data_IF_751816051526
#
_entry.id   IF_751816051526
#
_cell.length_a   1.000
_cell.length_b   1.000
_cell.length_c   1.000
_cell.angle_alpha   90.00
_cell.angle_beta   90.00
_cell.angle_gamma   90.00
#
_symmetry.space_group_name_H-M   'P 1'
#
loop_
_entity.id
_entity.type
_entity.pdbx_description
1 polymer ?
#
# COMPACT_ATOMS: atom_id res chain seq x y z
N UNK A 1 -4.43 10.73 10.69
CA UNK A 1 -3.73 10.38 9.79
C UNK A 1 -3.68 10.63 8.20
N UNK A 2 -2.55 11.46 7.98
CA UNK A 2 -2.02 11.86 6.67
C UNK A 2 -3.14 11.47 5.40
N UNK A 3 -3.49 12.24 4.03
CA UNK A 3 -3.51 11.93 3.32
C UNK A 3 -2.93 10.70 2.30
N UNK A 4 -1.80 10.57 2.36
CA UNK A 4 -0.99 9.19 1.97
C UNK A 4 -1.93 7.93 3.22
N UNK A 5 -1.79 7.93 4.47
CA UNK A 5 -2.41 6.85 4.85
C UNK A 5 -3.72 6.41 4.44
N UNK A 6 -5.00 7.78 4.17
CA UNK A 6 -5.89 7.48 3.88
C UNK A 6 -5.64 6.80 2.28
N UNK A 7 -4.51 7.20 0.91
CA UNK A 7 -4.69 6.78 -0.08
C UNK A 7 -4.06 5.03 0.02
N UNK A 8 -3.46 4.52 0.91
CA UNK A 8 -2.72 3.23 1.04
C UNK A 8 -3.97 2.58 1.59
N UNK A 9 -4.81 2.75 2.39
CA UNK A 9 -5.89 2.31 2.20
C UNK A 9 -7.00 1.96 1.33
N UNK A 10 -7.26 3.40 0.72
CA UNK A 10 -8.03 3.01 -0.80
C UNK A 10 -7.65 1.95 -2.01
N UNK A 11 -5.93 2.13 -2.03
CA UNK A 11 -5.67 1.03 -2.80
C UNK A 11 -5.13 -0.43 -2.21
N UNK A 12 -5.03 -0.43 -0.71
CA UNK A 12 -5.59 -1.94 0.09
C UNK A 12 -6.27 -2.60 -0.08
N UNK A 13 -7.54 -1.70 0.20
CA UNK A 13 -9.14 -1.90 -0.19
C UNK A 13 -9.25 -2.39 -1.73
N UNK A 14 -9.14 -1.63 -2.92
CA UNK A 14 -9.06 -2.05 -4.01
C UNK A 14 -8.32 -2.78 -4.78
N UNK A 15 -7.02 -3.32 -4.23
CA UNK A 15 -6.24 -4.48 -4.77
C UNK A 15 -6.66 -5.54 -4.05
N UNK A 16 -7.55 -5.68 -2.80
CA UNK A 16 -8.25 -6.90 -2.89
C UNK A 16 -9.49 -6.88 -3.80
N UNK A 17 -10.41 -6.33 -3.63
CA UNK A 17 -11.80 -6.16 -4.79
C UNK A 17 -10.92 -6.83 -6.02
N UNK A 18 -9.91 -6.11 -6.68
CA UNK A 18 -9.38 -6.82 -7.83
C UNK A 18 -9.16 -8.19 -8.09
N UNK A 19 -8.20 -8.46 -6.86
CA UNK A 19 -8.02 -10.18 -7.15
C UNK A 19 -9.13 -10.83 -6.24
N UNK A 20 -10.37 -10.67 -6.07
CA UNK A 20 -11.25 -11.02 -5.93
C UNK A 20 -11.93 -11.15 -7.35
N UNK A 21 -12.16 -9.86 -8.08
CA UNK A 21 -12.98 -9.90 -9.40
C UNK A 21 -12.21 -10.34 -10.44
N UNK A 22 -10.79 -10.52 -10.28
CA UNK A 22 -9.56 -11.17 -11.09
C UNK A 22 -10.14 -13.07 -11.38
N UNK A 23 -10.51 -13.59 -9.77
CA UNK A 23 -10.19 -14.99 -9.27
C UNK A 23 -12.13 -14.85 -10.09
N UNK A 24 -12.54 -14.35 -9.70
CA UNK A 24 -14.24 -14.47 -10.53
C UNK A 24 -14.12 -14.87 -11.40
N UNK A 25 -13.62 -14.15 -12.07
CA UNK A 25 -14.09 -13.62 -13.88
C UNK A 25 -12.85 -14.42 -14.62
N UNK A 26 -12.18 -15.23 -13.78
CA UNK A 26 -10.97 -16.18 -14.18
C UNK A 26 -9.52 -15.42 -15.18
N UNK A 27 -9.84 -14.15 -14.83
CA UNK A 27 -8.77 -13.27 -15.82
C UNK A 27 -7.26 -12.94 -14.25
N UNK A 28 -6.45 -14.14 -14.75
CA UNK A 28 -5.40 -13.50 -13.78
C UNK A 28 -4.74 -12.40 -13.96
N UNK A 29 -4.41 -11.67 -15.16
CA UNK A 29 -3.83 -10.34 -15.56
C UNK A 29 -4.23 -9.49 -14.15
N UNK A 30 -5.70 -9.12 -14.10
CA UNK A 30 -6.42 -8.20 -13.07
C UNK A 30 -6.44 -8.99 -11.83
N UNK A 31 -6.82 -10.84 -11.56
CA UNK A 31 -6.48 -11.07 -10.05
C UNK A 31 -4.75 -10.51 -9.65
N UNK A 32 -3.61 -10.74 -10.63
CA UNK A 32 -2.23 -10.77 -9.73
C UNK A 32 -2.18 -8.71 -9.37
N UNK A 33 -2.61 -8.48 -11.05
CA UNK A 33 -2.59 -6.79 -10.58
C UNK A 33 -3.59 -6.52 -9.43
N UNK A 34 -4.12 -7.03 -8.48
CA UNK A 34 -4.73 -6.69 -7.37
C UNK A 34 -3.66 -7.28 -6.25
N UNK A 35 -3.02 -7.94 -6.40
CA UNK A 35 -2.03 -8.73 -5.60
C UNK A 35 -1.32 -8.24 -5.28
N UNK A 36 -0.79 -7.23 -6.29
CA UNK A 36 0.56 -6.58 -5.96
C UNK A 36 0.09 -5.53 -5.75
N UNK A 37 -0.61 -4.63 -6.08
CA UNK A 37 -1.30 -3.30 -5.15
C UNK A 37 -1.85 -3.98 -3.92
N UNK A 38 -2.42 -4.53 -3.90
CA UNK A 38 -2.44 -4.79 -1.83
C UNK A 38 -1.27 -5.18 -1.21
N UNK A 39 0.22 -5.96 -1.90
CA UNK A 39 0.97 -6.10 -0.96
C UNK A 39 1.65 -4.67 -1.09
N UNK A 40 1.93 -3.96 -2.31
CA UNK A 40 2.39 -2.79 -2.63
C UNK A 40 1.98 -1.54 -1.54
N UNK A 41 0.96 -1.96 -1.38
CA UNK A 41 0.18 -0.43 -0.43
C UNK A 41 0.76 -1.16 1.22
N UNK A 42 0.81 -2.04 1.28
CA UNK A 42 1.28 -2.80 2.66
C UNK A 42 2.63 -2.22 3.15
N UNK A 43 3.94 -2.59 2.10
CA UNK A 43 4.99 -2.13 1.40
C UNK A 43 5.51 -0.74 1.86
N UNK A 44 4.72 -0.14 1.32
CA UNK A 44 4.47 1.70 1.41
C UNK A 44 4.49 1.90 2.31
N UNK A 45 3.43 1.58 3.25
CA UNK A 45 3.14 2.07 4.38
C UNK A 45 4.25 1.90 5.60
N UNK A 46 5.18 0.48 5.52
CA UNK A 46 5.84 0.75 5.90
C UNK A 46 6.81 1.55 6.21
N UNK A 47 7.44 2.13 4.73
CA UNK A 47 8.46 2.26 4.07
C UNK A 47 8.41 3.76 4.85
N UNK A 48 6.94 4.51 4.67
CA UNK A 48 6.71 5.47 4.74
C UNK A 48 7.36 5.78 6.69
N UNK A 49 6.05 4.45 7.11
CA UNK A 49 5.95 4.82 8.71
C UNK A 49 7.54 4.86 9.18
N UNK A 50 8.40 3.68 8.71
CA UNK A 50 9.97 4.09 8.99
C UNK A 50 11.05 5.20 8.58
N UNK A 51 10.66 5.54 7.93
CA UNK A 51 10.98 6.75 7.02
C UNK A 51 10.84 8.26 8.21
N UNK A 52 9.35 8.45 8.51
CA UNK A 52 9.05 9.42 8.98
C UNK A 52 9.59 8.71 11.12
N UNK A 53 9.65 7.48 10.93
CA UNK A 53 10.64 7.47 12.36
C UNK A 53 11.95 7.77 12.45
N UNK A 54 12.87 7.40 11.67
CA UNK A 54 13.81 7.94 11.41
C UNK A 54 14.36 9.28 11.04
N UNK A 55 13.28 10.11 10.46
CA UNK A 55 13.16 11.36 10.29
C UNK A 55 13.39 12.39 11.95
N UNK A 56 11.79 12.26 12.61
CA UNK A 56 12.16 12.15 13.92
C UNK A 56 13.65 12.21 14.50
N UNK A 57 14.72 11.11 14.96
CA UNK A 57 15.94 10.76 15.28
C UNK A 57 16.57 11.58 14.69
N UNK A 58 16.95 12.20 13.85
CA UNK A 58 17.83 13.45 13.33
C UNK A 58 17.88 14.55 14.37
N UNK A 59 18.55 15.07 15.30
CA UNK A 59 18.49 15.78 16.29
C UNK A 59 18.56 16.91 15.17
N UNK A 60 18.18 18.37 14.92
CA UNK A 60 18.65 19.60 14.02
C UNK A 60 19.91 19.51 14.11
N UNK A 61 20.86 19.04 13.19
CA UNK A 61 22.11 19.48 13.26
C UNK A 61 22.29 21.09 12.61
N UNK A 62 22.95 21.79 13.61
CA UNK A 62 23.76 23.18 13.68
C UNK A 62 22.27 24.14 13.39
#
# INVERSE_FOLDING_TARGET
MSWTDWTLLGLFILGFLLFLYGANTYNAVVGYSGVYLFIGSIAGYLIIYIYKELAKKKPASA
#
